data_IF_440106577055
#
_entry.id   IF_440106577055
#
_cell.length_a   1.000
_cell.length_b   1.000
_cell.length_c   1.000
_cell.angle_alpha   90.00
_cell.angle_beta   90.00
_cell.angle_gamma   90.00
#
_symmetry.space_group_name_H-M   'P 1'
#
loop_
_entity.id
_entity.type
_entity.pdbx_description
1 polymer ?
#
# COMPACT_ATOMS: atom_id res chain seq x y z
N UNK A 1 -12.71 -8.65 53.80
CA UNK A 1 -12.64 -9.91 54.12
C UNK A 1 -11.48 -9.81 55.67
N UNK A 2 -12.22 -10.62 56.69
CA UNK A 2 -11.55 -10.32 57.72
C UNK A 2 -11.32 -11.99 58.14
N UNK A 3 -9.71 -12.21 58.42
CA UNK A 3 -9.30 -13.01 59.04
C UNK A 3 -8.78 -13.65 60.69
N UNK A 4 -9.86 -14.50 60.75
CA UNK A 4 -9.92 -14.98 61.87
C UNK A 4 -8.32 -15.34 62.66
N UNK A 5 -8.01 -14.84 63.49
CA UNK A 5 -7.15 -15.48 64.24
C UNK A 5 -6.90 -16.52 65.30
N UNK A 6 -5.81 -17.88 64.65
CA UNK A 6 -6.34 -19.30 65.75
C UNK A 6 -4.89 -19.50 66.00
N UNK A 7 -4.59 -19.79 67.13
CA UNK A 7 -3.28 -20.64 67.40
C UNK A 7 -2.76 -21.58 66.29
N UNK A 8 -1.36 -21.45 65.85
CA UNK A 8 -1.09 -22.62 65.06
C UNK A 8 -1.14 -23.56 65.52
N UNK A 9 -1.58 -24.44 64.49
CA UNK A 9 -2.00 -25.99 64.62
C UNK A 9 -1.33 -26.22 63.91
N UNK A 10 -0.92 -27.81 64.01
CA UNK A 10 -0.11 -28.41 63.23
C UNK A 10 -0.83 -29.58 62.37
N UNK A 11 -0.33 -29.42 61.17
CA UNK A 11 -1.24 -30.25 60.25
C UNK A 11 -0.96 -31.75 60.39
N UNK A 12 -2.29 -32.72 59.85
CA UNK A 12 -2.14 -33.96 60.14
C UNK A 12 -1.36 -34.55 59.03
N UNK A 13 -0.90 -34.48 58.02
CA UNK A 13 -0.68 -34.98 57.03
C UNK A 13 0.84 -34.50 56.71
N UNK A 14 1.41 -33.33 56.86
CA UNK A 14 2.36 -32.72 56.63
C UNK A 14 3.28 -32.71 57.79
N UNK A 15 2.89 -32.48 59.12
CA UNK A 15 3.12 -32.69 59.99
C UNK A 15 3.82 -30.97 60.16
N UNK A 16 3.63 -29.91 59.59
CA UNK A 16 4.04 -28.87 59.73
C UNK A 16 3.61 -27.33 60.45
N UNK A 17 3.13 -26.81 60.76
CA UNK A 17 2.14 -25.51 61.68
C UNK A 17 1.85 -25.01 60.52
N UNK A 18 0.64 -24.39 60.72
CA UNK A 18 -0.14 -23.41 60.10
C UNK A 18 0.04 -21.94 60.74
N UNK A 19 -0.08 -21.00 59.71
CA UNK A 19 0.32 -19.66 60.16
C UNK A 19 -0.44 -18.58 60.73
N UNK A 20 -1.25 -19.18 61.48
CA UNK A 20 -2.36 -18.77 62.45
C UNK A 20 -2.98 -18.27 62.06
N UNK A 21 -3.36 -17.98 60.75
CA UNK A 21 -4.22 -16.83 59.94
C UNK A 21 -5.26 -18.26 59.20
N UNK A 22 -6.93 -17.90 59.18
CA UNK A 22 -7.31 -18.49 57.81
C UNK A 22 -8.29 -17.41 57.55
N UNK A 23 -8.28 -17.74 56.12
CA UNK A 23 -9.00 -17.10 54.73
C UNK A 23 -10.37 -17.74 54.65
N UNK A 24 -11.37 -17.73 54.51
CA UNK A 24 -12.77 -18.72 53.96
C UNK A 24 -12.03 -19.91 54.16
N UNK A 25 -11.56 -20.51 55.13
CA UNK A 25 -11.49 -21.67 55.62
C UNK A 25 -10.21 -22.52 55.10
N UNK A 26 -9.86 -21.55 54.55
CA UNK A 26 -8.21 -21.97 53.52
C UNK A 26 -7.33 -21.56 55.06
N UNK A 27 -6.18 -22.04 55.26
CA UNK A 27 -5.56 -22.38 56.25
C UNK A 27 -3.63 -22.50 55.37
N UNK A 28 -2.95 -21.29 55.75
CA UNK A 28 -0.99 -21.85 55.04
C UNK A 28 -0.42 -22.61 55.92
N UNK A 29 0.42 -23.46 55.29
CA UNK A 29 1.33 -23.94 56.17
C UNK A 29 3.19 -23.43 56.21
N UNK A 30 3.28 -23.26 57.49
CA UNK A 30 4.84 -22.22 57.56
C UNK A 30 6.08 -23.39 57.03
N UNK A 31 5.29 -23.50 55.51
CA UNK A 31 6.98 -24.66 55.30
C UNK A 31 8.13 -24.14 55.06
N UNK A 32 9.04 -24.52 54.84
CA UNK A 32 10.43 -23.63 54.56
C UNK A 32 10.48 -23.39 52.99
N UNK A 33 10.59 -22.34 52.19
CA UNK A 33 11.01 -22.80 50.94
C UNK A 33 11.92 -23.81 50.57
N UNK A 34 11.50 -24.70 49.19
CA UNK A 34 12.21 -25.55 48.49
C UNK A 34 13.22 -25.21 48.53
N UNK A 35 14.48 -26.00 48.90
CA UNK A 35 16.07 -25.39 48.68
C UNK A 35 16.21 -24.98 47.53
N UNK A 36 15.79 -26.33 46.54
CA UNK A 36 16.11 -26.05 44.83
C UNK A 36 15.72 -24.89 44.09
N UNK A 37 14.22 -24.57 44.68
CA UNK A 37 13.59 -22.78 44.52
C UNK A 37 14.40 -22.24 44.87
N UNK A 38 15.09 -21.82 45.71
CA UNK A 38 15.83 -21.00 46.55
C UNK A 38 17.18 -20.70 45.58
N UNK A 39 17.92 -22.26 45.28
CA UNK A 39 19.00 -22.02 44.53
C UNK A 39 19.03 -21.89 43.05
N UNK A 40 17.15 -21.40 42.40
CA UNK A 40 17.17 -21.16 40.89
C UNK A 40 16.94 -19.53 41.19
N UNK A 41 16.64 -19.47 42.14
CA UNK A 41 16.29 -17.62 42.37
C UNK A 41 17.59 -17.35 42.65
N UNK A 42 18.34 -17.96 43.42
CA UNK A 42 19.98 -17.26 43.65
C UNK A 42 20.62 -17.19 41.85
N UNK A 43 20.65 -17.90 41.54
CA UNK A 43 20.91 -18.57 40.04
C UNK A 43 20.56 -17.41 38.94
N UNK A 44 19.12 -16.76 39.20
CA UNK A 44 18.93 -15.82 38.32
C UNK A 44 19.04 -14.72 38.76
N UNK A 45 19.59 -14.11 39.88
CA UNK A 45 20.41 -12.98 40.41
C UNK A 45 21.32 -12.91 39.71
N UNK A 46 22.32 -13.91 39.81
CA UNK A 46 23.33 -13.96 39.74
C UNK A 46 23.82 -13.53 38.01
N UNK A 47 23.07 -14.35 37.52
CA UNK A 47 22.50 -13.93 35.95
C UNK A 47 22.44 -12.81 35.14
N UNK A 48 20.99 -11.92 35.85
CA UNK A 48 21.31 -10.65 35.96
C UNK A 48 22.48 -10.09 35.95
N UNK A 49 22.83 -9.89 36.92
CA UNK A 49 24.15 -9.45 37.17
C UNK A 49 25.11 -9.44 36.04
N UNK A 50 25.39 -10.76 36.10
CA UNK A 50 26.30 -11.20 34.84
C UNK A 50 25.55 -10.40 33.41
N UNK A 51 24.48 -10.78 33.08
CA UNK A 51 23.78 -9.53 31.64
C UNK A 51 23.86 -8.18 32.09
N UNK A 52 23.93 -7.84 32.83
CA UNK A 52 24.20 -6.27 32.51
C UNK A 52 25.67 -6.23 32.68
N UNK A 53 26.51 -6.52 32.72
CA UNK A 53 28.17 -6.16 32.66
C UNK A 53 28.30 -6.87 31.25
N UNK A 54 27.32 -7.73 30.30
CA UNK A 54 27.78 -8.13 29.43
C UNK A 54 27.24 -7.29 28.28
N UNK A 55 26.09 -7.14 28.54
CA UNK A 55 24.61 -6.03 27.40
C UNK A 55 24.93 -4.67 27.91
N UNK A 56 23.97 -4.33 26.96
CA UNK A 56 23.35 -2.80 27.18
C UNK A 56 22.29 -2.95 28.24
N UNK A 57 22.66 -2.52 29.67
CA UNK A 57 21.31 -2.31 30.67
C UNK A 57 21.03 -0.92 31.07
N UNK A 58 22.10 -0.09 32.01
CA UNK A 58 21.82 0.58 32.92
C UNK A 58 21.55 2.16 32.20
N UNK A 59 20.82 2.81 32.09
CA UNK A 59 20.84 4.47 31.54
C UNK A 59 21.60 5.42 32.27
N UNK A 60 22.48 5.95 31.37
CA UNK A 60 23.52 7.43 32.21
C UNK A 60 22.85 8.53 31.47
N UNK A 61 23.72 9.52 32.03
CA UNK A 61 23.76 10.88 32.12
C UNK A 61 24.33 10.92 29.81
N UNK A 62 25.18 10.11 29.89
CA UNK A 62 25.58 10.18 28.79
C UNK A 62 24.84 9.01 27.67
N UNK A 63 23.80 8.58 28.16
CA UNK A 63 22.97 6.91 26.61
C UNK A 63 22.82 5.88 28.28
N UNK A 64 23.59 4.94 28.10
CA UNK A 64 23.50 3.66 28.96
C UNK A 64 25.04 2.65 28.93
N UNK A 65 25.11 1.92 29.95
CA UNK A 65 26.39 1.01 29.37
C UNK A 65 26.18 -0.01 28.95
N UNK A 66 27.28 0.42 27.94
CA UNK A 66 27.64 -0.36 26.50
C UNK A 66 27.74 -2.02 26.77
N UNK A 67 27.80 -2.53 27.83
CA UNK A 67 28.61 -4.27 28.28
C UNK A 67 29.53 -4.57 27.13
N UNK A 68 30.22 -5.41 27.81
CA UNK A 68 31.73 -5.65 27.67
C UNK A 68 31.75 -6.10 26.08
N UNK A 69 30.32 -7.16 25.93
CA UNK A 69 30.49 -7.28 24.16
C UNK A 69 30.44 -6.49 22.91
N UNK A 70 30.02 -4.86 23.48
CA UNK A 70 29.56 -4.20 22.85
C UNK A 70 28.50 -4.48 21.77
N UNK A 71 27.46 -5.44 22.15
CA UNK A 71 26.61 -5.78 21.50
C UNK A 71 25.25 -5.08 21.12
N UNK A 72 24.64 -4.60 19.87
CA UNK A 72 23.42 -3.90 19.91
C UNK A 72 22.58 -4.54 18.84
N UNK A 73 20.72 -4.37 19.05
CA UNK A 73 20.24 -4.64 18.26
C UNK A 73 20.37 -4.37 16.74
N UNK A 74 20.57 -3.07 16.95
CA UNK A 74 21.38 -2.32 15.28
C UNK A 74 22.38 -3.19 14.61
N UNK A 75 23.32 -2.76 15.54
CA UNK A 75 24.82 -3.75 14.72
C UNK A 75 24.52 -5.10 14.46
N UNK A 76 23.21 -6.02 15.35
CA UNK A 76 23.12 -7.37 15.11
C UNK A 76 22.32 -7.13 13.47
N UNK A 77 21.10 -6.39 13.48
CA UNK A 77 20.30 -6.50 12.17
C UNK A 77 21.88 -6.01 11.22
N UNK A 78 22.67 -4.85 11.07
CA UNK A 78 23.41 -4.97 10.28
C UNK A 78 23.87 -5.76 9.70
N UNK A 79 24.53 -7.07 10.60
CA UNK A 79 25.20 -7.86 10.53
C UNK A 79 24.07 -9.02 9.46
N UNK A 80 23.53 -9.14 10.23
CA UNK A 80 22.34 -10.27 9.27
C UNK A 80 21.68 -9.57 8.57
N UNK A 81 22.00 -8.88 7.83
CA UNK A 81 21.66 -7.95 5.72
C UNK A 81 22.32 -7.69 5.42
N UNK A 82 23.93 -7.89 6.39
CA UNK A 82 24.97 -7.45 5.16
C UNK A 82 25.36 -8.57 3.72
N UNK A 83 24.84 -9.68 4.09
CA UNK A 83 25.16 -10.44 2.66
C UNK A 83 24.18 -10.03 1.71
N UNK A 84 22.64 -9.73 1.94
CA UNK A 84 21.78 -9.76 0.86
C UNK A 84 22.08 -7.91 0.43
N UNK A 85 22.32 -6.94 1.44
CA UNK A 85 22.37 -5.48 0.86
C UNK A 85 23.78 -5.64 0.41
N UNK A 86 25.09 -6.19 0.57
CA UNK A 86 25.96 -6.66 -0.59
C UNK A 86 25.34 -6.80 -1.58
N UNK A 87 25.13 -8.25 -2.04
CA UNK A 87 24.09 -8.47 -3.30
C UNK A 87 23.59 -7.66 -4.10
N UNK A 88 22.69 -7.04 -3.38
CA UNK A 88 21.42 -6.06 -4.04
C UNK A 88 22.22 -4.50 -4.55
N UNK A 89 23.45 -4.54 -3.85
CA UNK A 89 23.83 -3.26 -3.97
C UNK A 89 24.70 -3.52 -5.22
N UNK A 90 25.24 -4.85 -5.64
CA UNK A 90 25.91 -4.80 -6.78
C UNK A 90 24.83 -4.82 -8.05
N UNK A 91 23.87 -5.09 -7.90
CA UNK A 91 22.55 -4.99 -9.02
C UNK A 91 22.32 -3.14 -9.40
N UNK A 92 22.31 -2.86 -8.42
CA UNK A 92 21.58 -1.43 -7.96
C UNK A 92 22.77 -0.43 -9.01
N UNK A 93 24.16 -0.74 -8.17
CA UNK A 93 25.31 0.02 -8.93
C UNK A 93 25.13 0.10 -10.22
N UNK A 94 25.32 -1.32 -10.89
CA UNK A 94 24.81 -1.43 -12.27
C UNK A 94 23.79 -0.90 -12.91
N UNK A 95 22.50 -0.65 -12.41
CA UNK A 95 21.52 0.23 -13.18
C UNK A 95 21.12 1.53 -12.54
N UNK A 96 22.67 1.79 -11.92
CA UNK A 96 22.52 3.43 -11.59
C UNK A 96 22.26 3.96 -12.92
N UNK A 97 21.71 5.36 -13.00
CA UNK A 97 22.32 6.07 -14.68
C UNK A 97 21.30 5.21 -15.51
N UNK A 98 21.47 4.39 -15.99
CA UNK A 98 20.33 3.34 -16.97
C UNK A 98 19.30 3.92 -17.30
N UNK A 99 18.90 3.74 -18.54
CA UNK A 99 17.60 3.74 -19.12
C UNK A 99 16.66 2.59 -18.94
N UNK A 100 15.58 3.11 -18.83
CA UNK A 100 14.60 1.70 -18.46
C UNK A 100 14.69 0.86 -19.55
N UNK A 101 15.19 1.35 -20.88
CA UNK A 101 14.94 0.78 -22.31
C UNK A 101 16.25 -0.35 -21.72
N UNK A 102 17.26 0.14 -21.48
CA UNK A 102 18.48 -0.50 -20.94
C UNK A 102 19.05 -1.77 -20.46
N UNK A 103 18.37 -1.13 -18.81
CA UNK A 103 17.19 -2.16 -18.31
C UNK A 103 16.70 -3.44 -18.45
N UNK A 104 16.01 -2.70 -19.27
CA UNK A 104 14.89 -4.10 -20.28
C UNK A 104 15.64 -5.17 -21.09
N UNK A 105 16.98 -4.64 -21.60
CA UNK A 105 17.57 -5.07 -22.48
C UNK A 105 18.46 -6.48 -21.98
N UNK A 106 18.73 -5.98 -20.54
CA UNK A 106 19.78 -6.67 -19.88
C UNK A 106 18.93 -7.97 -19.24
N UNK A 107 19.42 -9.49 -19.17
CA UNK A 107 17.99 -10.24 -18.91
C UNK A 107 18.47 -10.23 -17.54
N UNK A 108 19.69 -9.70 -16.90
CA UNK A 108 20.43 -10.34 -15.70
C UNK A 108 19.87 -8.74 -14.77
N UNK A 109 20.18 -7.46 -15.34
CA UNK A 109 19.10 -6.56 -14.49
C UNK A 109 17.38 -6.31 -14.96
N UNK A 110 16.68 -6.87 -15.42
CA UNK A 110 15.55 -7.03 -15.92
C UNK A 110 14.88 -7.82 -14.42
N UNK A 111 15.73 -8.95 -14.64
CA UNK A 111 15.01 -10.21 -13.74
C UNK A 111 15.27 -9.33 -12.21
N UNK A 112 16.08 -9.11 -12.09
CA UNK A 112 16.89 -8.41 -10.58
C UNK A 112 15.49 -7.02 -10.32
N UNK A 113 14.74 -6.58 -11.68
CA UNK A 113 13.86 -5.12 -11.72
C UNK A 113 12.62 -5.99 -11.45
N UNK A 114 12.21 -6.54 -12.02
CA UNK A 114 11.05 -7.89 -11.51
C UNK A 114 10.52 -7.60 -10.66
N UNK A 115 11.86 -8.65 -9.41
CA UNK A 115 11.85 -9.31 -8.26
C UNK A 115 11.57 -7.90 -7.27
N UNK A 116 12.54 -6.89 -7.73
CA UNK A 116 12.64 -5.48 -6.33
C UNK A 116 11.41 -4.80 -6.70
N UNK A 117 10.58 -4.74 -8.32
CA UNK A 117 9.50 -4.32 -8.17
C UNK A 117 8.10 -4.69 -8.03
N UNK A 118 8.53 -6.28 -7.77
CA UNK A 118 7.57 -6.49 -7.51
C UNK A 118 7.18 -6.29 -5.77
N UNK A 119 8.24 -6.72 -5.19
CA UNK A 119 8.23 -6.02 -3.79
C UNK A 119 8.13 -4.96 -3.75
N UNK A 120 8.38 -3.73 -4.13
CA UNK A 120 8.37 -2.69 -3.89
C UNK A 120 6.66 -2.40 -4.02
N UNK A 121 5.78 -2.84 -5.21
CA UNK A 121 4.42 -2.78 -5.28
C UNK A 121 3.71 -3.40 -4.25
N UNK A 122 3.50 -4.39 -3.49
CA UNK A 122 3.21 -4.70 -2.59
C UNK A 122 3.44 -3.70 -1.39
N UNK A 123 4.36 -3.52 -0.96
CA UNK A 123 4.49 -2.55 -0.31
C UNK A 123 3.84 -1.12 -0.18
N UNK A 124 3.75 -0.89 -1.10
CA UNK A 124 3.52 0.42 -1.71
C UNK A 124 2.74 1.23 -2.62
N UNK A 125 1.90 0.21 -3.67
CA UNK A 125 1.10 -0.05 -4.37
C UNK A 125 -0.43 -1.17 -3.82
N UNK A 126 -0.29 -2.11 -3.56
CA UNK A 126 -1.24 -3.07 -3.62
C UNK A 126 -2.52 -3.15 -2.90
N UNK A 127 -2.49 -1.33 -1.93
CA UNK A 127 -3.05 -1.20 -0.68
C UNK A 127 -4.41 -0.27 -1.88
N UNK A 128 -4.03 0.67 -2.74
CA UNK A 128 -4.64 1.24 -3.72
C UNK A 128 -4.96 0.44 -5.06
N UNK A 129 -4.15 -0.37 -5.77
CA UNK A 129 -3.79 -1.13 -6.84
C UNK A 129 -4.37 -2.66 -7.02
N UNK A 130 -4.74 -2.93 -5.48
CA UNK A 130 -4.63 -4.48 -5.37
C UNK A 130 -3.39 -5.43 -5.45
N UNK A 131 -3.44 -6.35 -4.46
CA UNK A 131 -2.49 -7.21 -4.47
C UNK A 131 -1.86 -7.98 -6.03
N UNK A 132 -2.90 -8.26 -6.73
CA UNK A 132 -2.63 -8.45 -8.31
C UNK A 132 -2.48 -7.27 -9.40
N UNK A 133 -2.47 -6.09 -8.49
CA UNK A 133 -2.69 -5.32 -9.33
C UNK A 133 -4.06 -4.98 -10.03
N UNK A 134 -5.05 -5.68 -9.80
CA UNK A 134 -6.38 -5.42 -10.71
C UNK A 134 -7.13 -4.60 -10.30
N UNK A 135 -6.82 -3.33 -9.25
CA UNK A 135 -7.39 -2.39 -9.00
C UNK A 135 -8.74 -2.60 -8.26
N UNK A 136 -9.52 -1.63 -7.89
CA UNK A 136 -10.89 -2.09 -7.23
C UNK A 136 -11.77 -2.04 -7.94
N UNK A 137 -13.08 -2.23 -7.29
CA UNK A 137 -14.64 -2.23 -7.80
C UNK A 137 -14.38 -0.52 -8.57
N UNK A 138 -14.07 0.23 -8.19
CA UNK A 138 -14.04 1.79 -8.43
C UNK A 138 -12.73 2.30 -8.06
N UNK A 139 -12.96 3.63 -8.93
CA UNK A 139 -11.38 4.74 -8.42
C UNK A 139 -10.08 4.12 -8.47
N UNK A 140 -9.92 2.75 -8.58
CA UNK A 140 -8.37 2.18 -8.31
C UNK A 140 -8.28 1.67 -10.09
N UNK A 141 -7.40 1.90 -10.96
CA UNK A 141 -7.33 0.98 -12.23
C UNK A 141 -6.57 -0.20 -12.19
N UNK A 142 -7.02 -0.80 -12.58
CA UNK A 142 -6.47 -2.02 -13.13
C UNK A 142 -5.28 -1.93 -13.69
N UNK A 143 -4.11 -2.72 -13.39
CA UNK A 143 -2.52 -2.16 -14.24
C UNK A 143 -2.18 -3.61 -14.98
N UNK A 144 -3.23 -4.13 -14.57
CA UNK A 144 -2.66 -5.97 -15.54
C UNK A 144 -3.67 -6.19 -16.81
N UNK A 145 -4.48 -5.09 -17.18
CA UNK A 145 -4.95 -5.05 -18.70
C UNK A 145 -3.92 -3.95 -19.56
N UNK A 146 -4.87 -3.70 -20.54
CA UNK A 146 -4.06 -3.18 -21.88
C UNK A 146 -4.75 -1.68 -21.75
N UNK A 147 -5.60 -1.24 -20.80
CA UNK A 147 -6.24 0.14 -20.67
C UNK A 147 -5.45 0.81 -19.81
N UNK A 148 -4.84 2.13 -20.67
CA UNK A 148 -3.90 2.96 -19.91
C UNK A 148 -4.62 4.31 -19.99
N UNK A 149 -4.86 5.08 -18.74
CA UNK A 149 -5.61 6.51 -18.79
C UNK A 149 -4.43 7.20 -19.32
N UNK A 150 -3.04 7.13 -18.72
CA UNK A 150 -1.67 8.05 -19.11
C UNK A 150 -0.94 7.42 -19.70
N UNK A 151 -1.24 6.17 -20.82
CA UNK A 151 -0.18 6.00 -21.58
C UNK A 151 0.25 4.76 -20.88
N UNK A 152 0.42 3.66 -21.61
CA UNK A 152 1.27 2.23 -21.54
C UNK A 152 2.41 2.00 -21.14
N UNK A 153 3.14 2.74 -22.66
CA UNK A 153 4.51 3.26 -22.73
C UNK A 153 5.06 2.77 -21.04
N UNK A 154 6.73 2.49 -21.03
CA UNK A 154 7.67 1.87 -19.71
C UNK A 154 7.47 3.60 -19.34
N UNK A 155 8.21 4.68 -20.33
CA UNK A 155 8.19 5.99 -20.33
C UNK A 155 7.17 6.73 -19.63
N UNK A 156 5.93 6.43 -19.79
CA UNK A 156 4.80 6.90 -19.23
C UNK A 156 3.94 6.37 -17.69
N UNK A 157 4.43 5.56 -17.82
CA UNK A 157 3.94 4.44 -16.41
C UNK A 157 5.10 4.93 -15.51
N UNK A 158 6.56 4.94 -15.76
CA UNK A 158 7.80 5.72 -15.10
C UNK A 158 7.23 7.19 -14.85
N UNK A 159 6.36 7.95 -15.63
CA UNK A 159 6.53 9.34 -15.36
C UNK A 159 5.24 9.34 -14.25
N UNK A 160 4.23 8.54 -14.66
CA UNK A 160 3.24 8.53 -13.68
C UNK A 160 3.32 8.07 -12.15
N UNK A 161 4.24 6.73 -11.91
CA UNK A 161 4.82 6.80 -10.80
C UNK A 161 5.76 7.59 -10.05
N UNK A 162 6.75 8.73 -10.78
CA UNK A 162 7.40 9.48 -10.55
C UNK A 162 7.01 10.92 -9.84
N UNK A 163 5.86 11.24 -10.92
CA UNK A 163 4.99 12.80 -10.22
C UNK A 163 3.70 12.88 -10.26
N UNK A 164 2.98 11.47 -10.32
CA UNK A 164 1.87 11.37 -9.54
C UNK A 164 0.61 11.98 -10.84
N UNK A 165 -0.48 11.84 -10.27
CA UNK A 165 -1.31 12.55 -11.06
C UNK A 165 -2.61 13.21 -9.92
N UNK A 166 -2.68 14.67 -10.45
CA UNK A 166 -3.42 15.49 -9.26
C UNK A 166 -2.56 15.36 -8.01
N UNK A 167 -1.20 14.93 -7.99
CA UNK A 167 -0.96 14.85 -6.63
C UNK A 167 0.26 16.06 -5.71
N UNK A 168 -0.04 17.24 -6.79
CA UNK A 168 0.51 18.61 -5.93
C UNK A 168 2.08 18.24 -6.52
N UNK A 169 2.85 17.63 -7.34
CA UNK A 169 4.09 18.14 -7.64
C UNK A 169 4.02 19.13 -8.92
N UNK A 170 5.38 19.70 -9.17
CA UNK A 170 4.95 20.83 -10.18
C UNK A 170 4.80 20.21 -12.01
N UNK A 171 5.55 18.98 -11.88
CA UNK A 171 5.49 18.29 -13.34
C UNK A 171 4.42 17.21 -13.77
N UNK A 172 3.43 17.48 -12.35
CA UNK A 172 2.32 16.19 -11.89
C UNK A 172 1.81 16.00 -13.69
N UNK A 173 0.63 14.57 -13.46
CA UNK A 173 0.47 14.71 -15.22
C UNK A 173 -1.39 15.13 -14.17
N UNK A 174 -2.35 15.94 -14.87
CA UNK A 174 -3.72 15.82 -14.41
C UNK A 174 -4.21 16.91 -15.44
N UNK A 175 -5.82 16.42 -15.49
CA UNK A 175 -6.90 16.78 -16.27
C UNK A 175 -7.69 17.06 -15.50
N UNK A 176 -9.18 17.83 -15.43
CA UNK A 176 -10.22 17.68 -14.95
C UNK A 176 -11.62 17.83 -15.86
N UNK A 177 -12.31 16.79 -15.57
CA UNK A 177 -13.11 16.92 -16.30
C UNK A 177 -14.34 18.20 -15.39
N UNK A 178 -14.73 19.12 -16.09
CA UNK A 178 -15.89 19.91 -15.41
C UNK A 178 -17.09 19.06 -14.91
N UNK A 179 -17.48 19.03 -13.91
CA UNK A 179 -18.73 18.71 -13.30
C UNK A 179 -20.17 19.55 -14.27
N UNK A 180 -20.25 18.80 -14.92
CA UNK A 180 -21.01 19.94 -15.88
C UNK A 180 -22.65 20.10 -15.48
N UNK A 181 -22.85 19.03 -14.48
CA UNK A 181 -24.43 19.18 -13.58
C UNK A 181 -24.42 20.12 -12.62
N UNK A 182 -23.37 19.18 -11.73
CA UNK A 182 -23.58 20.55 -10.12
C UNK A 182 -22.84 22.01 -10.87
N UNK A 183 -21.79 21.95 -11.67
CA UNK A 183 -21.63 23.58 -12.50
C UNK A 183 -22.48 24.33 -13.39
N UNK A 184 -24.00 23.53 -13.50
CA UNK A 184 -24.87 24.27 -14.21
C UNK A 184 -24.17 24.42 -15.55
N UNK A 185 -23.45 23.65 -16.33
CA UNK A 185 -23.21 23.70 -17.76
C UNK A 185 -23.92 23.26 -18.88
N UNK A 186 -24.51 22.12 -17.68
CA UNK A 186 -25.68 21.37 -19.11
C UNK A 186 -27.11 21.11 -17.62
N UNK A 187 -27.68 21.38 -18.57
CA UNK A 187 -29.27 20.84 -18.17
C UNK A 187 -29.43 19.56 -17.55
N UNK A 188 -30.34 18.81 -16.72
CA UNK A 188 -30.91 17.63 -16.58
C UNK A 188 -31.35 16.73 -17.95
N UNK A 189 -31.70 17.31 -18.42
CA UNK A 189 -32.47 16.52 -19.97
C UNK A 189 -30.63 16.28 -20.39
N UNK A 190 -30.33 17.25 -20.83
CA UNK A 190 -29.01 17.29 -21.50
C UNK A 190 -28.22 16.36 -21.17
N UNK A 191 -28.35 16.25 -19.77
CA UNK A 191 -26.77 15.24 -19.08
C UNK A 191 -27.79 13.83 -19.40
N UNK A 192 -28.74 13.84 -19.60
CA UNK A 192 -29.92 12.24 -19.25
C UNK A 192 -29.56 11.94 -21.00
N UNK A 193 -29.43 13.14 -22.17
CA UNK A 193 -29.56 12.61 -23.36
C UNK A 193 -27.65 11.88 -23.67
N UNK A 194 -27.09 13.42 -22.89
CA UNK A 194 -25.56 12.65 -23.46
C UNK A 194 -25.08 10.96 -22.96
N UNK A 195 -25.40 10.80 -21.37
CA UNK A 195 -25.20 9.53 -20.92
C UNK A 195 -25.90 8.57 -21.78
N UNK A 196 -26.83 8.43 -22.17
CA UNK A 196 -27.57 7.33 -23.12
C UNK A 196 -26.74 7.04 -24.59
N UNK A 197 -26.04 8.29 -25.20
CA UNK A 197 -25.31 8.07 -25.98
C UNK A 197 -23.96 7.61 -25.34
N UNK A 198 -22.98 8.17 -24.50
CA UNK A 198 -22.09 7.33 -24.17
C UNK A 198 -22.09 6.30 -23.39
N UNK A 199 -22.98 4.94 -23.28
CA UNK A 199 -23.31 4.35 -22.87
C UNK A 199 -23.33 3.37 -24.07
N UNK A 200 -23.91 3.97 -25.08
CA UNK A 200 -23.73 2.66 -26.34
C UNK A 200 -22.69 3.38 -27.31
N UNK A 201 -21.45 3.90 -27.03
CA UNK A 201 -20.44 4.02 -27.68
C UNK A 201 -19.54 3.13 -28.23
N UNK A 202 -19.44 1.99 -27.35
CA UNK A 202 -18.94 0.92 -26.98
C UNK A 202 -19.78 0.23 -28.43
N UNK A 203 -20.66 0.23 -28.42
CA UNK A 203 -21.45 -0.63 -29.37
C UNK A 203 -21.56 -0.40 -31.64
N UNK A 204 -20.96 -1.72 -31.85
CA UNK A 204 -20.76 -1.84 -33.17
C UNK A 204 -21.81 -0.99 -34.04
N UNK A 205 -23.13 -1.26 -33.76
CA UNK A 205 -24.14 -1.16 -34.46
C UNK A 205 -24.66 0.57 -33.59
N UNK A 206 -24.91 1.15 -34.77
CA UNK A 206 -25.22 2.18 -34.07
C UNK A 206 -27.41 1.70 -33.28
N UNK A 207 -27.65 2.02 -32.09
CA UNK A 207 -28.40 1.85 -31.56
C UNK A 207 -29.53 3.15 -32.29
N UNK A 208 -30.86 2.69 -31.66
CA UNK A 208 -32.03 3.00 -32.74
C UNK A 208 -32.01 4.87 -32.21
N UNK A 209 -32.06 5.59 -33.67
CA UNK A 209 -31.50 6.96 -33.64
C UNK A 209 -32.92 7.85 -33.27
N UNK A 210 -33.51 7.82 -31.82
CA UNK A 210 -34.13 8.44 -31.31
C UNK A 210 -33.39 9.91 -31.10
N UNK A 211 -34.39 10.85 -30.75
CA UNK A 211 -34.60 12.28 -30.88
C UNK A 211 -33.46 12.51 -29.46
N UNK A 212 -33.42 11.50 -28.06
CA UNK A 212 -32.42 11.55 -27.12
C UNK A 212 -31.07 11.45 -27.61
N UNK A 213 -30.57 9.94 -28.47
CA UNK A 213 -29.45 9.99 -28.87
C UNK A 213 -28.99 10.93 -29.57
N UNK A 214 -29.84 11.69 -30.94
CA UNK A 214 -29.35 12.81 -31.47
C UNK A 214 -28.60 13.97 -30.77
N UNK A 215 -29.53 14.43 -29.87
CA UNK A 215 -29.13 15.38 -28.74
C UNK A 215 -27.92 15.16 -27.65
N UNK A 216 -27.82 13.63 -27.55
CA UNK A 216 -26.69 13.37 -26.71
C UNK A 216 -25.40 13.42 -28.01
N UNK A 217 -25.26 13.01 -28.94
CA UNK A 217 -24.36 13.01 -29.80
C UNK A 217 -23.75 14.36 -29.74
N UNK A 218 -24.68 15.54 -30.08
CA UNK A 218 -24.21 16.61 -30.33
C UNK A 218 -23.77 17.22 -29.48
N UNK A 219 -24.10 17.57 -27.83
CA UNK A 219 -23.43 17.77 -26.53
C UNK A 219 -22.00 16.69 -26.48
N UNK A 220 -22.14 15.43 -26.93
CA UNK A 220 -20.89 15.27 -26.84
C UNK A 220 -19.96 15.68 -27.93
N UNK A 221 -20.55 15.55 -29.35
CA UNK A 221 -19.20 16.56 -30.31
C UNK A 221 -18.91 17.73 -29.25
N UNK A 222 -19.64 18.71 -29.06
CA UNK A 222 -19.47 19.84 -28.44
C UNK A 222 -18.71 19.92 -26.98
N UNK A 223 -18.73 19.57 -26.10
CA UNK A 223 -18.12 19.22 -25.34
C UNK A 223 -17.24 18.13 -24.48
N UNK A 224 -17.55 16.52 -24.78
CA UNK A 224 -16.39 15.69 -24.36
C UNK A 224 -15.89 15.30 -25.56
N UNK A 225 -16.34 15.51 -26.86
CA UNK A 225 -15.12 15.10 -27.70
C UNK A 225 -13.66 15.56 -27.82
N UNK A 226 -13.36 16.46 -27.45
CA UNK A 226 -11.76 17.72 -27.30
C UNK A 226 -11.03 16.88 -26.09
N UNK A 227 -11.13 16.15 -25.27
CA UNK A 227 -10.62 15.13 -24.35
C UNK A 227 -10.97 13.78 -24.64
N UNK A 228 -12.50 13.13 -25.32
CA UNK A 228 -12.24 11.79 -25.27
C UNK A 228 -12.52 11.13 -26.47
N UNK A 229 -12.11 12.35 -27.61
CA UNK A 229 -11.58 11.86 -28.93
C UNK A 229 -13.10 11.65 -29.36
N UNK A 230 -13.39 11.96 -30.75
CA UNK A 230 -14.94 11.74 -31.46
C UNK A 230 -15.45 10.87 -31.68
N UNK A 231 -15.14 9.47 -31.29
CA UNK A 231 -15.79 8.02 -31.24
C UNK A 231 -15.74 8.22 -30.02
N UNK A 232 -15.16 8.58 -29.12
CA UNK A 232 -14.88 7.55 -27.33
C UNK A 232 -13.62 7.21 -27.31
N UNK A 233 -12.78 7.20 -28.23
CA UNK A 233 -11.48 6.87 -28.17
C UNK A 233 -9.96 7.11 -27.08
N UNK A 234 -10.57 8.25 -26.21
CA UNK A 234 -10.06 8.61 -25.18
C UNK A 234 -8.60 9.59 -25.55
N UNK A 235 -8.06 10.34 -24.57
CA UNK A 235 -6.26 10.61 -24.84
C UNK A 235 -5.76 10.88 -23.72
N UNK A 236 -4.53 9.94 -24.20
CA UNK A 236 -3.51 9.22 -23.38
C UNK A 236 -2.57 10.68 -22.60
N UNK A 237 -3.06 11.43 -23.72
CA UNK A 237 -2.03 13.07 -23.07
C UNK A 237 -2.69 13.61 -21.82
N UNK A 238 -4.23 13.44 -21.52
CA UNK A 238 -4.30 14.10 -21.00
C UNK A 238 -5.26 13.21 -19.86
N UNK A 239 -5.35 12.45 -19.38
CA UNK A 239 -5.85 10.92 -18.92
C UNK A 239 -7.08 11.04 -19.35
N UNK A 240 -7.76 10.87 -20.10
CA UNK A 240 -8.97 10.69 -20.72
C UNK A 240 -9.36 9.45 -21.15
N UNK A 241 -10.26 8.62 -20.25
CA UNK A 241 -10.13 7.07 -21.01
C UNK A 241 -11.30 6.83 -21.90
N UNK A 242 -11.24 5.69 -22.70
CA UNK A 242 -11.80 5.70 -24.14
C UNK A 242 -13.10 5.78 -22.75
N UNK A 243 -14.10 5.45 -24.28
CA UNK A 243 -15.48 5.47 -23.58
C UNK A 243 -16.28 5.06 -24.32
N UNK A 244 -15.64 4.01 -26.00
CA UNK A 244 -15.77 3.46 -26.83
C UNK A 244 -15.21 1.79 -26.71
N UNK A 245 -15.04 1.62 -25.46
CA UNK A 245 -14.84 0.13 -24.94
C UNK A 245 -15.93 -0.36 -23.32
N UNK A 246 -15.25 -1.25 -22.83
CA UNK A 246 -16.29 -2.38 -21.84
C UNK A 246 -15.38 -2.05 -20.98
N UNK A 247 -14.39 -0.88 -20.51
CA UNK A 247 -13.42 -0.88 -19.80
C UNK A 247 -14.13 0.41 -19.00
N UNK A 248 -14.68 0.56 -17.51
CA UNK A 248 -14.95 1.36 -16.80
C UNK A 248 -14.14 1.61 -15.60
N UNK A 249 -13.27 2.66 -14.85
CA UNK A 249 -13.15 3.18 -13.83
C UNK A 249 -14.07 3.70 -12.65
N UNK A 250 -15.29 4.50 -12.86
CA UNK A 250 -16.40 4.42 -11.85
C UNK A 250 -17.43 3.61 -12.50
N UNK A 251 -17.70 3.10 -13.14
CA UNK A 251 -18.73 2.12 -13.72
C UNK A 251 -18.93 2.51 -14.90
N UNK A 252 -20.09 1.35 -16.18
CA UNK A 252 -20.49 1.94 -17.16
C UNK A 252 -21.95 1.56 -17.48
N UNK A 253 -22.34 1.36 -16.04
CA UNK A 253 -23.98 1.81 -15.87
C UNK A 253 -24.61 2.78 -16.32
N UNK A 254 -25.51 3.31 -16.66
CA UNK A 254 -26.53 4.66 -16.90
C UNK A 254 -25.93 5.40 -15.50
N UNK A 255 -26.32 4.72 -14.45
CA UNK A 255 -26.59 6.03 -12.84
C UNK A 255 -25.08 6.29 -12.53
N UNK A 256 -23.66 5.28 -12.99
CA UNK A 256 -22.91 5.72 -12.87
C UNK A 256 -22.15 6.78 -13.86
N UNK A 257 -22.63 6.48 -15.31
CA UNK A 257 -21.82 7.67 -16.17
C UNK A 257 -23.15 8.72 -16.04
N UNK A 258 -24.04 8.81 -15.72
CA UNK A 258 -24.77 9.91 -15.28
C UNK A 258 -24.11 10.87 -14.04
N UNK A 259 -24.14 10.28 -12.96
CA UNK A 259 -23.06 10.82 -11.63
C UNK A 259 -21.73 11.47 -11.99
N UNK A 260 -21.10 10.53 -12.98
CA UNK A 260 -19.47 11.00 -13.55
C UNK A 260 -19.89 12.30 -14.15
N UNK A 261 -20.60 12.54 -15.27
CA UNK A 261 -21.04 13.44 -15.95
C UNK A 261 -21.19 14.43 -15.23
N UNK A 262 -22.63 14.29 -14.41
CA UNK A 262 -23.23 15.50 -13.53
C UNK A 262 -22.02 15.98 -12.24
N UNK A 263 -21.13 15.33 -11.56
CA UNK A 263 -20.42 15.47 -10.64
C UNK A 263 -18.86 15.73 -10.63
N UNK A 264 -18.23 15.23 -11.83
CA UNK A 264 -17.06 14.60 -12.28
C UNK A 264 -16.19 14.04 -10.81
N UNK A 265 -15.06 13.32 -11.79
CA UNK A 265 -14.47 12.64 -10.28
C UNK A 265 -12.47 12.92 -10.44
N UNK A 266 -12.19 13.41 -9.43
CA UNK A 266 -10.85 14.09 -9.47
C UNK A 266 -9.79 12.67 -8.80
N UNK A 267 -9.67 11.71 -9.78
CA UNK A 267 -8.62 10.69 -9.49
C UNK A 267 -7.59 11.10 -8.81
N UNK A 268 -6.63 10.69 -7.50
CA UNK A 268 -5.11 10.47 -7.50
C UNK A 268 -4.64 9.80 -7.30
N UNK A 269 -3.16 9.87 -7.65
CA UNK A 269 -2.12 8.78 -7.64
C UNK A 269 -0.91 9.66 -7.30
N UNK A 270 -0.54 9.90 -5.85
CA UNK A 270 0.49 10.29 -5.20
C UNK A 270 2.02 10.58 -6.26
N UNK A 271 2.44 11.19 -5.80
CA UNK A 271 4.15 11.26 -6.29
C UNK A 271 5.15 10.47 -5.51
N UNK A 272 5.65 9.44 -5.91
CA UNK A 272 6.26 8.71 -5.33
C UNK A 272 8.22 8.86 -5.27
N UNK A 273 8.30 10.24 -6.13
CA UNK A 273 10.33 10.41 -6.14
C UNK A 273 10.38 11.23 -4.29
N UNK A 274 9.91 11.43 -3.74
CA UNK A 274 10.01 12.07 -2.51
C UNK A 274 10.10 10.78 -1.45
N UNK A 275 9.91 9.69 -1.66
CA UNK A 275 9.35 8.49 -0.94
C UNK A 275 10.43 7.36 -1.14
N UNK A 276 10.36 6.68 -2.76
CA UNK A 276 11.04 5.94 -3.36
C UNK A 276 12.71 6.35 -4.03
N UNK A 277 13.84 5.85 -4.60
CA UNK A 277 14.45 6.38 -5.15
C UNK A 277 14.22 5.95 -6.48
N UNK A 278 15.13 6.87 -7.44
CA UNK A 278 14.97 6.47 -8.88
C UNK A 278 15.12 5.09 -9.53
N UNK A 279 15.86 4.22 -8.99
CA UNK A 279 15.93 2.57 -9.26
C UNK A 279 14.93 2.13 -8.90
N UNK A 280 14.42 2.54 -7.67
CA UNK A 280 13.35 1.83 -7.01
C UNK A 280 12.14 2.36 -7.96
N UNK A 281 11.48 3.56 -8.67
CA UNK A 281 10.67 3.68 -9.18
C UNK A 281 11.22 2.83 -10.36
N UNK A 282 12.22 3.07 -11.39
CA UNK A 282 12.40 2.09 -12.84
C UNK A 282 11.83 0.54 -12.02
N UNK A 283 12.64 0.20 -11.14
CA UNK A 283 12.12 -1.11 -11.01
C UNK A 283 10.39 -1.47 -10.77
N UNK A 284 9.98 -0.75 -10.13
CA UNK A 284 8.21 -0.44 -10.30
C UNK A 284 7.92 -0.45 -11.59
N UNK A 285 8.28 0.23 -12.19
CA UNK A 285 8.16 1.09 -13.79
C UNK A 285 8.04 -0.60 -14.68
N UNK A 286 8.87 -1.30 -14.17
CA UNK A 286 9.04 -2.48 -15.44
C UNK A 286 8.56 -3.68 -14.64
N UNK A 287 8.45 -3.44 -13.63
CA UNK A 287 6.82 -4.70 -12.60
C UNK A 287 6.05 -4.24 -13.48
N UNK A 288 5.11 -3.23 -13.14
CA UNK A 288 4.01 -2.79 -13.64
C UNK A 288 4.01 -2.87 -15.28
N UNK A 289 4.48 -3.20 -15.83
CA UNK A 289 4.89 -3.11 -17.24
C UNK A 289 4.48 -4.39 -17.98
N UNK A 290 5.62 -4.95 -17.32
CA UNK A 290 5.46 -6.72 -17.15
C UNK A 290 3.88 -7.11 -16.96
N UNK A 291 3.13 -6.61 -16.33
CA UNK A 291 1.72 -6.92 -15.71
C UNK A 291 0.45 -7.25 -16.91
N UNK A 292 0.58 -5.97 -17.73
CA UNK A 292 -0.59 -5.77 -18.21
C UNK A 292 -0.15 -5.24 -20.01
N UNK A 293 0.80 -5.74 -20.61
CA UNK A 293 0.50 -6.38 -21.70
C UNK A 293 0.94 -5.21 -22.91
N UNK A 294 2.15 -4.77 -23.00
CA UNK A 294 2.96 -4.40 -23.22
C UNK A 294 1.99 -3.33 -24.92
N UNK A 295 1.98 -1.81 -24.42
CA UNK A 295 2.50 -0.72 -25.36
C UNK A 295 3.95 -0.45 -25.20
#
# INVERSE_FOLDING_TARGET
MSGIQKPPEKDSLSGVETTGHEWDGLKELNNPTPRWWLWIFLVTIVWSVWYWVVYPAWPTLQGHTPGSYGWTQHKQLLQSQQEITQRRAAYLDKMKGLSLEDIRHSPELYEFALAGGAVAFKENCAACHGTGAQGRAKGYPNLNDDDWLWGGRLDDIYKTIRVGVNSGHESQRGTQMPAFGRDGLLKREQIEDVTKYVKELHKKEMAEETDAYKHGREIFATNCSSCHGKAGEGNAEVGAPRLNDEIWLWGGDEDSIHNTITNAHLGVMPTWEHRLDDDTIKMLSIYVHSLGGGK
#
